data_IF_770407979637
#
_entry.id   IF_770407979637
#
_cell.length_a   1.000
_cell.length_b   1.000
_cell.length_c   1.000
_cell.angle_alpha   90.00
_cell.angle_beta   90.00
_cell.angle_gamma   90.00
#
_symmetry.space_group_name_H-M   'P 1'
#
loop_
_entity.id
_entity.type
_entity.pdbx_description
1 polymer ?
#
# COMPACT_ATOMS: atom_id res chain seq x y z
N UNK A 1 -45.87 -21.35 -2.55
CA UNK A 1 -44.68 -21.02 -1.63
C UNK A 1 -43.06 -21.49 -1.59
N UNK A 2 -43.37 -22.79 -1.65
CA UNK A 2 -41.91 -23.38 -1.94
C UNK A 2 -41.07 -23.44 -2.79
N UNK A 3 -41.31 -23.34 -4.61
CA UNK A 3 -40.57 -23.00 -5.30
C UNK A 3 -40.47 -21.53 -5.28
N UNK A 4 -40.86 -20.65 -5.30
CA UNK A 4 -40.45 -19.22 -4.22
C UNK A 4 -39.82 -18.81 -3.43
N UNK A 5 -39.34 -19.82 -2.41
CA UNK A 5 -38.46 -19.42 -1.87
C UNK A 5 -36.96 -20.41 -2.18
N UNK A 6 -37.24 -21.38 -2.84
CA UNK A 6 -36.07 -22.08 -3.84
C UNK A 6 -35.28 -20.91 -4.40
N UNK A 7 -36.70 -20.35 -5.40
CA UNK A 7 -35.59 -19.51 -6.23
C UNK A 7 -35.00 -18.03 -5.35
N UNK A 8 -35.74 -17.49 -4.82
CA UNK A 8 -34.78 -16.32 -3.71
C UNK A 8 -33.46 -16.94 -3.12
N UNK A 9 -33.42 -18.32 -2.91
CA UNK A 9 -31.83 -19.13 -2.24
C UNK A 9 -30.76 -19.02 -3.59
N UNK A 10 -31.15 -19.24 -4.23
CA UNK A 10 -30.54 -19.26 -5.84
C UNK A 10 -30.33 -17.90 -6.44
N UNK A 11 -30.96 -17.28 -6.39
CA UNK A 11 -30.47 -16.03 -6.53
C UNK A 11 -29.24 -15.87 -5.46
N UNK A 12 -29.99 -15.60 -4.29
CA UNK A 12 -28.56 -15.37 -3.10
C UNK A 12 -27.36 -15.98 -3.39
N UNK A 13 -27.11 -17.51 -4.18
CA UNK A 13 -26.15 -17.54 -4.59
C UNK A 13 -25.13 -17.11 -5.26
N UNK A 14 -26.12 -16.99 -6.06
CA UNK A 14 -25.23 -15.81 -7.44
C UNK A 14 -24.57 -14.77 -7.44
N UNK A 15 -25.09 -14.02 -6.42
CA UNK A 15 -24.43 -12.92 -5.65
C UNK A 15 -22.94 -13.59 -5.07
N UNK A 16 -23.12 -14.33 -4.23
CA UNK A 16 -22.31 -14.73 -3.31
C UNK A 16 -20.93 -15.40 -4.22
N UNK A 17 -21.14 -15.47 -5.91
CA UNK A 17 -20.39 -16.07 -6.59
C UNK A 17 -18.94 -15.02 -7.13
N UNK A 18 -18.96 -13.71 -6.92
CA UNK A 18 -18.57 -12.70 -7.35
C UNK A 18 -17.68 -11.90 -6.52
N UNK A 19 -15.86 -12.12 -6.57
CA UNK A 19 -15.24 -11.37 -5.69
C UNK A 19 -15.45 -9.94 -5.48
N UNK A 20 -15.53 -9.68 -4.40
CA UNK A 20 -16.70 -7.92 -4.00
C UNK A 20 -14.83 -7.34 -3.62
N UNK A 21 -14.94 -5.78 -3.51
CA UNK A 21 -13.98 -4.69 -3.33
C UNK A 21 -13.78 -5.19 -1.68
N UNK A 22 -12.53 -5.30 -1.14
CA UNK A 22 -12.26 -5.38 -0.19
C UNK A 22 -11.00 -4.57 0.67
N UNK A 23 -11.16 -4.58 1.95
CA UNK A 23 -9.98 -3.40 2.94
C UNK A 23 -9.16 -4.40 3.37
N UNK A 24 -8.09 -3.74 3.30
CA UNK A 24 -7.27 -5.02 4.03
C UNK A 24 -7.10 -4.99 5.60
N UNK A 25 -6.32 -5.56 6.28
CA UNK A 25 -6.01 -5.62 7.60
C UNK A 25 -6.04 -4.73 8.40
N UNK A 26 -6.18 -3.51 9.17
CA UNK A 26 -6.41 -2.47 9.60
C UNK A 26 -4.60 -2.18 10.20
N UNK A 27 -3.93 -3.55 10.54
CA UNK A 27 -2.13 -3.15 11.23
C UNK A 27 -1.55 -4.42 9.79
N UNK A 28 -0.37 -4.05 9.50
CA UNK A 28 0.12 -4.75 8.53
C UNK A 28 1.58 -4.07 8.71
N UNK A 29 2.40 -5.07 9.14
CA UNK A 29 3.88 -4.79 9.03
C UNK A 29 4.09 -5.92 7.60
N UNK A 30 5.36 -5.62 6.88
CA UNK A 30 5.58 -6.37 6.09
C UNK A 30 6.87 -5.58 5.16
N UNK A 31 7.34 -6.19 3.78
CA UNK A 31 8.49 -5.31 2.97
C UNK A 31 7.41 -5.15 1.73
N UNK A 32 8.33 -4.19 0.72
CA UNK A 32 7.56 -4.15 -0.40
C UNK A 32 8.69 -3.77 -1.26
N UNK A 33 8.41 -3.73 -2.50
CA UNK A 33 9.47 -3.79 -3.77
C UNK A 33 8.64 -2.38 -4.89
N UNK A 34 9.35 -1.24 -4.79
CA UNK A 34 9.21 -0.43 -5.83
C UNK A 34 10.33 -0.70 -7.08
N UNK A 35 9.32 -0.81 -8.42
CA UNK A 35 10.36 -0.56 -9.79
C UNK A 35 9.60 0.28 -10.38
N UNK A 36 10.43 1.04 -11.33
CA UNK A 36 9.67 1.67 -12.70
C UNK A 36 10.08 1.12 -14.06
N UNK A 37 9.27 1.65 -14.94
CA UNK A 37 9.16 1.15 -16.09
C UNK A 37 10.36 1.42 -17.07
N UNK A 38 10.68 2.58 -16.59
CA UNK A 38 12.51 3.28 -16.85
C UNK A 38 13.23 2.51 -16.56
N UNK A 39 13.78 1.53 -15.59
CA UNK A 39 14.45 1.08 -14.88
C UNK A 39 15.43 1.79 -13.79
N UNK A 40 15.06 3.37 -13.89
CA UNK A 40 15.60 3.89 -12.88
C UNK A 40 16.13 4.13 -11.68
N UNK A 41 14.62 3.36 -10.85
CA UNK A 41 14.26 3.41 -9.61
C UNK A 41 14.46 1.89 -9.29
N UNK A 42 14.42 1.21 -8.70
CA UNK A 42 14.31 -0.28 -7.78
C UNK A 42 14.84 0.09 -6.26
N UNK A 43 13.41 0.01 -5.35
CA UNK A 43 13.56 0.29 -4.07
C UNK A 43 13.13 -0.84 -3.57
N UNK A 44 13.82 -1.10 -2.01
CA UNK A 44 13.28 -2.65 -1.45
C UNK A 44 13.02 -1.83 -0.07
N UNK A 45 11.83 -1.81 0.86
CA UNK A 45 11.39 -1.04 1.95
C UNK A 45 10.51 -1.90 2.69
N UNK A 46 11.14 -2.17 4.24
CA UNK A 46 9.72 -2.75 5.35
C UNK A 46 8.94 -1.25 5.39
N UNK A 47 7.56 -2.40 5.54
CA UNK A 47 6.80 -0.87 5.86
C UNK A 47 5.95 -1.33 7.16
N UNK A 48 5.64 -0.27 8.20
CA UNK A 48 4.86 -0.83 9.34
C UNK A 48 3.68 0.51 8.70
N UNK A 49 2.01 -0.36 8.70
CA UNK A 49 1.48 0.32 8.27
C UNK A 49 -0.35 0.07 9.59
N UNK A 50 -0.29 1.28 10.32
CA UNK A 50 -1.40 1.65 10.85
C UNK A 50 -2.70 2.26 10.24
N UNK A 51 -3.53 1.49 9.81
CA UNK A 51 -4.77 2.65 9.26
C UNK A 51 -5.91 3.25 10.58
N UNK A 52 -5.36 2.65 12.03
CA UNK A 52 -6.17 2.79 13.07
C UNK A 52 -6.09 4.59 13.60
N UNK A 53 -4.53 4.66 13.51
CA UNK A 53 -4.07 5.60 13.69
C UNK A 53 -3.56 6.64 12.46
N UNK A 54 -3.80 5.91 11.12
CA UNK A 54 -3.15 6.55 10.01
C UNK A 54 -1.57 6.93 10.21
N UNK A 55 -0.89 5.89 10.51
CA UNK A 55 0.28 6.07 10.39
C UNK A 55 1.15 5.19 9.79
N UNK A 56 2.09 5.66 9.17
CA UNK A 56 2.60 4.36 7.81
C UNK A 56 4.51 4.78 8.49
N UNK A 57 5.03 3.58 8.40
CA UNK A 57 6.90 4.20 8.31
C UNK A 57 7.05 2.84 7.36
N UNK A 58 7.91 3.48 6.89
CA UNK A 58 8.68 3.06 5.41
C UNK A 58 10.31 3.39 6.18
N UNK A 59 10.82 2.11 6.12
CA UNK A 59 12.62 1.92 6.36
C UNK A 59 13.15 1.31 4.67
N UNK A 60 13.55 2.00 4.12
CA UNK A 60 13.69 2.14 2.95
C UNK A 60 15.08 1.67 2.20
N UNK A 61 15.80 1.27 1.27
CA UNK A 61 16.98 0.58 0.90
C UNK A 61 17.07 0.81 -0.61
N UNK A 62 17.41 1.58 -1.30
CA UNK A 62 16.91 1.77 -2.51
C UNK A 62 18.01 2.11 -3.48
N UNK A 63 17.85 1.48 -4.71
CA UNK A 63 18.83 2.13 -5.70
C UNK A 63 18.04 3.10 -6.79
N UNK A 64 18.58 4.02 -7.14
CA UNK A 64 18.10 5.44 -8.07
C UNK A 64 19.67 5.65 -8.92
N UNK A 65 19.61 5.52 -9.90
CA UNK A 65 20.83 5.86 -10.89
C UNK A 65 21.69 5.72 -10.38
N UNK A 66 22.48 4.40 -9.95
CA UNK A 66 23.56 3.55 -9.73
C UNK A 66 23.87 4.05 -8.31
N UNK A 67 23.18 4.72 -7.90
CA UNK A 67 23.79 5.30 -6.44
C UNK A 67 22.62 4.69 -5.19
N UNK A 68 22.95 4.09 -4.16
CA UNK A 68 22.45 3.46 -2.55
C UNK A 68 21.85 4.55 -1.99
N UNK A 69 20.83 4.47 -1.47
CA UNK A 69 20.04 5.13 -0.24
C UNK A 69 19.38 4.80 0.37
N UNK A 70 19.22 4.82 2.16
CA UNK A 70 18.97 4.48 3.10
C UNK A 70 17.59 5.47 3.45
N UNK A 71 16.52 5.25 3.48
CA UNK A 71 15.34 6.12 3.75
C UNK A 71 14.58 5.61 4.94
N UNK A 72 14.58 6.53 6.12
CA UNK A 72 13.30 6.33 6.82
C UNK A 72 12.47 7.36 6.92
N UNK A 73 11.14 7.19 6.72
CA UNK A 73 10.19 7.95 6.80
C UNK A 73 8.85 7.41 7.62
N UNK A 74 8.64 8.30 8.66
CA UNK A 74 7.41 8.10 9.74
C UNK A 74 6.38 8.99 8.98
N UNK A 75 5.36 8.59 8.31
CA UNK A 75 4.16 9.30 8.02
C UNK A 75 3.19 9.17 8.92
N UNK A 76 3.02 10.36 9.55
CA UNK A 76 1.36 10.40 11.06
C UNK A 76 0.70 11.73 10.48
N UNK A 77 -0.56 10.97 9.65
CA UNK A 77 -1.64 11.83 8.50
C UNK A 77 -2.66 12.47 9.72
N UNK A 78 -2.95 11.76 10.86
CA UNK A 78 -3.33 12.83 12.20
C UNK A 78 -2.76 14.35 12.50
N UNK A 79 -1.78 14.15 12.59
CA UNK A 79 -0.78 15.27 12.61
C UNK A 79 -0.50 16.02 12.01
N UNK A 80 -0.48 15.78 10.67
CA UNK A 80 -0.19 16.68 9.37
C UNK A 80 1.14 16.57 8.89
N UNK A 81 2.44 15.88 9.52
CA UNK A 81 3.80 15.21 9.79
C UNK A 81 4.36 14.31 9.03
N UNK A 82 5.77 14.54 8.34
CA UNK A 82 6.16 13.40 8.03
C UNK A 82 7.14 13.85 8.50
N UNK A 83 8.30 12.17 9.15
CA UNK A 83 9.61 12.10 10.04
C UNK A 83 10.56 11.89 9.02
N UNK A 84 11.52 12.53 8.44
CA UNK A 84 12.88 11.50 7.59
C UNK A 84 14.20 11.38 9.21
N UNK A 85 14.24 10.21 9.28
CA UNK A 85 14.92 9.79 10.17
C UNK A 85 16.46 9.49 10.06
N UNK A 86 17.31 9.88 10.31
CA UNK A 86 18.27 9.39 10.16
C UNK A 86 18.91 8.56 11.32
N UNK A 87 18.92 7.46 11.79
CA UNK A 87 19.28 6.72 13.17
C UNK A 87 20.76 7.07 12.89
N UNK A 88 21.37 7.10 12.31
CA UNK A 88 23.22 7.15 12.27
C UNK A 88 23.51 8.32 12.72
N UNK A 89 22.84 9.27 12.43
CA UNK A 89 23.15 10.58 13.13
C UNK A 89 22.33 10.89 14.10
N UNK A 90 21.25 10.06 14.31
CA UNK A 90 20.33 11.03 15.57
C UNK A 90 19.81 12.27 15.19
N UNK A 91 19.38 12.16 13.69
CA UNK A 91 19.18 13.71 13.09
C UNK A 91 17.87 13.64 12.85
N UNK A 92 16.52 14.40 12.50
CA UNK A 92 15.41 14.08 11.74
C UNK A 92 14.93 15.90 11.10
N UNK A 93 14.65 15.48 9.89
CA UNK A 93 13.34 16.74 9.53
C UNK A 93 12.27 16.39 9.05
N UNK A 94 11.95 17.81 9.75
CA UNK A 94 9.91 17.02 10.00
C UNK A 94 9.57 18.08 8.41
N UNK A 95 8.53 17.81 8.06
CA UNK A 95 7.80 18.56 6.91
C UNK A 95 6.46 18.21 6.95
N UNK A 96 5.70 19.02 6.54
CA UNK A 96 4.19 19.43 6.72
C UNK A 96 3.81 17.73 5.37
N UNK A 97 2.65 16.93 6.03
CA UNK A 97 2.04 16.10 5.27
C UNK A 97 0.50 16.45 4.73
N UNK A 98 0.28 16.46 3.78
CA UNK A 98 -1.17 16.44 3.17
C UNK A 98 -2.04 14.94 4.36
N UNK A 99 -2.93 15.23 4.62
CA UNK A 99 -3.66 14.56 5.78
C UNK A 99 -4.65 13.57 5.29
N UNK A 100 -4.35 13.57 3.45
CA UNK A 100 -5.61 12.28 2.80
C UNK A 100 -4.51 11.21 2.99
N UNK A 101 -4.91 10.33 4.10
CA UNK A 101 -4.95 8.99 4.46
C UNK A 101 -5.20 8.22 3.30
N UNK A 102 -4.49 7.12 2.27
CA UNK A 102 -4.60 6.28 1.77
C UNK A 102 -4.74 4.85 1.93
N UNK A 103 -6.08 3.99 2.28
CA UNK A 103 -5.65 2.66 3.01
C UNK A 103 -5.81 1.77 1.63
N UNK A 104 -4.67 0.81 2.60
CA UNK A 104 -4.80 -0.29 1.34
C UNK A 104 -6.03 -1.58 1.01
N UNK A 105 -7.05 -0.67 0.27
CA UNK A 105 -8.13 -1.03 0.10
C UNK A 105 -8.47 -1.30 -1.87
N UNK A 106 -9.52 -1.77 -1.61
CA UNK A 106 -10.00 -1.83 -3.19
C UNK A 106 -11.03 -0.88 -3.09
N UNK A 107 -10.73 0.11 -4.39
CA UNK A 107 -12.33 1.13 -4.10
C UNK A 107 -13.33 0.61 -4.42
N UNK A 108 -14.27 0.85 -4.33
CA UNK A 108 -16.12 0.62 -4.33
C UNK A 108 -16.06 0.69 -5.97
N UNK A 109 -15.57 1.84 -6.95
CA UNK A 109 -16.22 1.76 -8.16
C UNK A 109 -15.05 1.09 -8.84
N UNK A 110 -14.26 0.04 -8.27
CA UNK A 110 -12.96 -0.41 -9.24
C UNK A 110 -13.88 -1.69 -9.65
N UNK A 111 -12.98 -2.12 -11.25
CA UNK A 111 -13.61 -3.02 -12.15
C UNK A 111 -12.91 -4.75 -11.59
N UNK A 112 -13.74 -5.60 -11.42
CA UNK A 112 -13.01 -6.66 -11.20
C UNK A 112 -12.21 -7.16 -12.55
N UNK A 113 -11.30 -6.99 -12.91
CA UNK A 113 -10.07 -8.34 -14.12
C UNK A 113 -10.23 -9.08 -14.22
N UNK A 114 -9.68 -9.61 -13.16
CA UNK A 114 -9.37 -11.53 -13.25
C UNK A 114 -9.35 -11.87 -11.20
N UNK A 115 -9.64 -13.43 -11.74
CA UNK A 115 -9.49 -14.00 -10.77
C UNK A 115 -8.44 -15.01 -10.80
N UNK A 116 -7.44 -15.10 -10.33
CA UNK A 116 -6.29 -15.98 -10.66
C UNK A 116 -5.15 -16.66 -9.74
N UNK A 117 -5.06 -18.03 -9.77
CA UNK A 117 -4.14 -18.33 -8.94
C UNK A 117 -2.54 -18.08 -9.55
N UNK A 118 -1.55 -17.28 -8.71
CA UNK A 118 -0.30 -17.06 -8.44
C UNK A 118 0.59 -18.42 -7.98
N UNK A 119 1.26 -18.70 -8.90
CA UNK A 119 2.39 -20.20 -8.57
C UNK A 119 1.58 -20.71 -9.03
N UNK A 120 1.46 -22.27 -8.37
CA UNK A 120 0.73 -23.51 -9.27
C UNK A 120 -0.66 -24.28 -8.65
N UNK A 121 -1.25 -24.33 -9.27
CA UNK A 121 -2.25 -24.77 -9.00
C UNK A 121 -2.64 -26.53 -8.55
N UNK A 122 -1.35 -27.34 -8.80
CA UNK A 122 -0.76 -28.82 -9.06
C UNK A 122 -0.46 -29.11 -7.53
N UNK A 123 -0.23 -28.71 -6.35
CA UNK A 123 -0.74 -29.22 -5.03
C UNK A 123 -1.04 -28.41 -3.99
N UNK A 124 -0.96 -28.71 -2.79
CA UNK A 124 -1.22 -27.58 -1.33
C UNK A 124 -0.54 -26.51 -1.04
N UNK A 125 -0.55 -25.65 -0.85
CA UNK A 125 0.46 -24.53 -0.78
C UNK A 125 1.26 -24.18 -1.99
N UNK A 126 1.05 -24.68 -3.23
CA UNK A 126 2.05 -24.03 -4.27
C UNK A 126 1.17 -23.08 -4.64
N UNK A 127 -0.25 -22.78 -4.55
CA UNK A 127 -0.47 -21.26 -5.48
C UNK A 127 -1.68 -20.21 -4.13
N UNK A 128 -1.51 -19.18 -4.46
CA UNK A 128 -1.76 -18.22 -3.89
C UNK A 128 -3.38 -18.09 -4.82
N UNK A 129 -4.63 -17.83 -4.37
CA UNK A 129 -5.84 -17.60 -4.60
C UNK A 129 -6.00 -15.78 -4.57
N UNK A 130 -5.93 -15.01 -5.80
CA UNK A 130 -6.03 -13.74 -5.82
C UNK A 130 -7.03 -12.83 -6.69
N UNK A 131 -7.18 -11.92 -6.53
CA UNK A 131 -8.46 -10.65 -7.32
C UNK A 131 -7.80 -9.70 -8.17
N UNK A 132 -7.33 -9.32 -9.14
CA UNK A 132 -6.79 -8.49 -9.65
C UNK A 132 -8.19 -7.28 -10.30
N UNK A 133 -7.76 -6.04 -9.61
CA UNK A 133 -9.15 -5.03 -9.51
C UNK A 133 -8.32 -3.53 -10.52
N UNK A 134 -8.93 -3.46 -11.54
CA UNK A 134 -8.51 -2.20 -12.58
C UNK A 134 -9.22 -0.54 -12.20
N UNK A 135 -9.56 0.18 -12.25
CA UNK A 135 -10.14 1.82 -12.03
C UNK A 135 -8.86 2.74 -12.51
N UNK A 136 -9.51 4.01 -12.54
CA UNK A 136 -8.78 5.62 -12.08
C UNK A 136 -9.12 6.25 -11.11
N UNK A 137 -8.00 7.27 -10.85
CA UNK A 137 -8.47 7.98 -9.62
C UNK A 137 -7.50 9.14 -10.10
N UNK A 138 -7.93 10.70 -9.33
CA UNK A 138 -6.93 11.35 -9.69
C UNK A 138 -5.66 11.49 -8.83
N UNK A 139 -4.42 11.90 -8.63
CA UNK A 139 -3.08 11.72 -8.24
C UNK A 139 -2.35 12.70 -8.59
N UNK A 140 -2.17 13.78 -7.77
CA UNK A 140 -1.61 15.15 -7.78
C UNK A 140 -2.02 15.77 -9.06
N UNK A 141 -3.09 16.16 -9.20
CA UNK A 141 -4.13 16.67 -9.97
C UNK A 141 -4.24 15.86 -11.56
N UNK A 142 -3.45 15.14 -11.92
CA UNK A 142 -3.21 13.59 -12.95
C UNK A 142 -4.20 12.71 -12.89
N UNK A 143 -4.96 12.55 -13.68
CA UNK A 143 -5.33 10.76 -13.86
C UNK A 143 -4.33 10.15 -14.41
N UNK A 144 -4.22 9.12 -13.01
CA UNK A 144 -4.06 7.84 -13.35
C UNK A 144 -4.87 6.56 -13.21
N UNK A 145 -4.10 5.55 -13.74
CA UNK A 145 -4.92 4.26 -13.65
C UNK A 145 -4.40 3.33 -12.93
N UNK A 146 -4.90 2.42 -12.54
CA UNK A 146 -4.17 1.32 -11.52
C UNK A 146 -4.65 -0.05 -11.77
N UNK A 147 -4.08 -0.80 -11.19
CA UNK A 147 -4.22 -2.72 -11.11
C UNK A 147 -3.44 -3.05 -9.98
N UNK A 148 -4.37 -3.04 -8.68
CA UNK A 148 -4.70 -3.52 -7.83
C UNK A 148 -4.83 -5.25 -7.20
N UNK A 149 -3.66 -5.63 -7.24
CA UNK A 149 -4.25 -7.50 -6.81
C UNK A 149 -3.92 -7.70 -5.58
N UNK A 150 -4.75 -7.97 -4.75
CA UNK A 150 -4.88 -8.94 -3.28
C UNK A 150 -5.67 -10.30 -3.49
N UNK A 151 -5.07 -11.06 -2.45
CA UNK A 151 -5.52 -12.09 -2.07
C UNK A 151 -6.68 -12.56 -1.43
N UNK A 152 -8.07 -13.12 -2.64
CA UNK A 152 -9.17 -13.70 -2.21
C UNK A 152 -9.72 -13.74 -0.30
N UNK A 153 -8.49 -14.50 -0.20
CA UNK A 153 -9.02 -14.58 1.61
C UNK A 153 -7.77 -13.57 2.41
N UNK A 154 -8.27 -13.17 3.23
CA UNK A 154 -7.77 -12.13 4.18
C UNK A 154 -7.40 -10.59 3.39
N UNK A 155 -7.41 -10.39 2.25
CA UNK A 155 -7.39 -8.88 1.40
C UNK A 155 -6.17 -8.92 1.64
N UNK A 156 -4.90 -9.41 1.88
CA UNK A 156 -3.80 -8.96 1.55
C UNK A 156 -2.95 -8.43 0.64
N UNK A 157 -2.55 -6.93 0.53
CA UNK A 157 -1.91 -6.57 -1.16
C UNK A 157 -1.10 -7.54 -1.58
N UNK A 158 -0.71 -7.51 -2.51
CA UNK A 158 0.10 -8.92 -3.23
C UNK A 158 0.92 -7.63 -4.33
N UNK A 159 0.06 -6.92 -4.88
CA UNK A 159 0.48 -5.97 -6.00
C UNK A 159 0.01 -4.63 -6.56
N UNK A 160 0.39 -3.45 -6.73
CA UNK A 160 0.14 -2.23 -6.94
C UNK A 160 0.31 -1.78 -8.44
N UNK A 161 0.10 -1.35 -9.46
CA UNK A 161 0.27 -0.93 -10.71
C UNK A 161 -0.39 0.50 -10.99
N UNK A 162 0.59 1.31 -10.73
CA UNK A 162 -0.03 2.70 -11.05
C UNK A 162 0.62 3.31 -12.08
N UNK A 163 -0.51 4.37 -12.88
CA UNK A 163 -0.08 4.82 -14.09
C UNK A 163 -0.26 5.96 -14.23
N UNK A 164 0.82 7.01 -14.91
CA UNK A 164 0.54 8.39 -14.88
C UNK A 164 0.97 8.55 -16.40
N UNK A 165 0.82 9.55 -16.73
CA UNK A 165 1.48 9.99 -18.49
C UNK A 165 2.58 10.70 -17.84
N UNK A 166 3.05 10.69 -16.71
CA UNK A 166 4.37 11.80 -16.52
C UNK A 166 5.76 11.09 -16.22
N UNK A 167 4.94 9.55 -15.17
CA UNK A 167 5.85 8.86 -14.42
C UNK A 167 5.76 7.38 -15.33
N UNK A 168 4.99 6.93 -16.17
CA UNK A 168 4.73 5.83 -16.77
C UNK A 168 3.91 4.67 -15.55
N UNK A 169 4.38 3.25 -15.98
CA UNK A 169 3.97 2.34 -15.07
C UNK A 169 5.05 2.46 -14.09
N UNK A 170 4.83 2.18 -12.91
CA UNK A 170 5.38 2.03 -11.49
C UNK A 170 4.58 0.95 -10.58
N UNK A 171 4.92 -0.19 -10.49
CA UNK A 171 4.96 -1.47 -9.60
C UNK A 171 5.45 -1.50 -8.38
N UNK A 172 4.77 -1.72 -7.25
CA UNK A 172 4.83 -1.81 -5.95
C UNK A 172 4.35 -3.43 -5.42
N UNK A 173 5.29 -4.13 -5.24
CA UNK A 173 4.78 -5.32 -5.10
C UNK A 173 5.35 -5.46 -3.34
N UNK A 174 4.37 -6.69 -2.99
CA UNK A 174 4.20 -6.28 -1.10
C UNK A 174 4.75 -8.10 -0.87
N UNK A 175 5.25 -8.35 -0.19
CA UNK A 175 5.80 -9.98 0.68
C UNK A 175 5.81 -9.70 1.93
N UNK A 176 6.10 -11.39 2.04
CA UNK A 176 6.37 -11.30 3.66
C UNK A 176 5.64 -10.39 4.81
N UNK A 177 4.18 -10.47 4.64
CA UNK A 177 3.07 -9.71 5.12
C UNK A 177 2.86 -10.28 6.72
N UNK A 178 2.59 -9.50 7.61
CA UNK A 178 2.14 -10.00 8.78
C UNK A 178 0.86 -9.30 9.01
N UNK A 179 -0.43 -9.94 9.86
CA UNK A 179 -1.04 -9.19 9.80
C UNK A 179 -0.59 -8.94 11.40
N UNK A 180 -1.00 -7.41 11.97
CA UNK A 180 -0.68 -6.52 12.88
C UNK A 180 0.80 -6.01 12.76
N UNK A 181 1.35 -5.06 14.20
CA UNK A 181 2.77 -4.71 14.22
C UNK A 181 3.91 -5.82 15.10
N UNK A 182 4.50 -5.91 14.39
CA UNK A 182 5.38 -6.81 14.53
C UNK A 182 6.08 -6.11 15.47
N UNK A 183 6.40 -4.83 15.32
CA UNK A 183 7.29 -3.61 16.45
C UNK A 183 6.52 -2.37 16.91
N UNK A 184 5.02 -2.36 17.16
CA UNK A 184 4.62 -0.88 17.66
C UNK A 184 5.72 0.34 17.61
N UNK A 185 6.74 0.31 18.50
CA UNK A 185 7.37 1.26 19.07
C UNK A 185 7.95 2.17 17.47
N UNK A 186 7.76 0.81 15.98
CA UNK A 186 7.78 2.07 14.89
C UNK A 186 7.73 2.91 14.60
N UNK A 187 6.01 2.93 15.12
CA UNK A 187 5.44 3.79 14.90
C UNK A 187 5.32 4.86 15.31
N UNK A 188 6.01 5.25 16.59
CA UNK A 188 6.40 6.42 17.44
C UNK A 188 7.95 7.24 17.27
N UNK A 189 7.84 8.42 16.92
CA UNK A 189 9.12 9.39 16.60
C UNK A 189 10.24 8.87 17.58
N UNK A 190 10.96 8.83 17.05
CA UNK A 190 12.50 8.53 18.54
C UNK A 190 12.53 10.76 18.95
N UNK A 191 12.89 9.97 20.34
CA UNK A 191 12.75 11.50 21.23
C UNK A 191 13.95 12.45 20.46
N UNK A 192 15.05 12.07 19.93
CA UNK A 192 15.85 12.98 18.88
C UNK A 192 15.08 13.30 17.70
N UNK A 193 13.81 13.04 17.31
CA UNK A 193 12.85 14.24 16.74
C UNK A 193 12.11 15.36 17.05
N UNK A 194 11.65 14.98 18.98
CA UNK A 194 10.99 15.83 19.46
C UNK A 194 11.46 17.64 19.07
N UNK A 195 12.92 17.82 18.87
CA UNK A 195 13.04 19.18 18.54
C UNK A 195 13.19 19.44 17.23
N UNK A 196 12.89 18.34 16.10
CA UNK A 196 13.03 18.70 14.35
C UNK A 196 12.62 19.87 14.03
N UNK A 197 13.45 20.44 13.63
CA UNK A 197 12.59 22.22 12.81
C UNK A 197 11.45 21.34 11.39
N UNK A 198 10.67 22.03 11.50
CA UNK A 198 9.59 21.83 10.27
C UNK A 198 10.71 22.72 9.28
N UNK A 199 10.46 22.01 8.00
CA UNK A 199 10.46 22.92 6.51
C UNK A 199 9.88 23.47 6.26
N UNK A 200 9.78 25.06 5.94
CA UNK A 200 8.89 25.56 5.37
C UNK A 200 8.61 25.56 4.04
N UNK A 201 8.09 24.26 3.56
CA UNK A 201 7.99 24.08 2.50
C UNK A 201 6.44 23.86 1.76
N UNK A 202 5.93 23.97 0.76
CA UNK A 202 4.67 23.21 0.48
C UNK A 202 4.48 21.92 0.88
N UNK A 203 2.96 21.53 1.77
CA UNK A 203 2.95 19.86 2.03
C UNK A 203 2.92 19.04 1.12
N UNK A 204 3.97 18.17 1.56
CA UNK A 204 4.34 17.01 0.76
C UNK A 204 3.43 15.60 1.23
N UNK A 205 2.66 15.31 -0.40
CA UNK A 205 2.05 13.78 0.16
C UNK A 205 2.82 12.63 0.22
N UNK A 206 1.99 11.74 0.46
CA UNK A 206 2.80 10.28 0.45
C UNK A 206 3.55 9.83 -0.52
N UNK A 207 3.21 10.36 -1.94
CA UNK A 207 3.34 9.76 -3.00
C UNK A 207 4.98 11.05 -3.48
N UNK A 208 5.10 11.88 -2.55
CA UNK A 208 6.14 12.93 -2.81
C UNK A 208 7.53 12.34 -2.45
N UNK A 209 7.52 10.97 -2.12
CA UNK A 209 8.90 10.66 -2.04
C UNK A 209 8.93 9.35 -2.91
N UNK A 210 8.25 8.94 -3.81
CA UNK A 210 8.22 8.15 -4.72
C UNK A 210 7.97 8.80 -6.23
#
# INVERSE_FOLDING_TARGET
MRVLVLCVFLSLGCLAQRPQPCTSPSLLTGNLAVSTTDEKLLVYAKFTYDAVREHIRLTEFGYHNNKTFHLDLLFLFKQAVVYHIDDKTHTCIKFHLDTKFHPLAIPQNASLLAQVVLGSSSGPGQGVLVNSWVGGLMILGEQAKYLSTFTEFGCIPVSNMLHTNTSGWQVTSFFNIVIGLADPQRLIPPHFCEDARLEDKDPVTFFSFF
#
